data_IF_169805061910
#
_entry.id   IF_169805061910
#
_cell.length_a   1.000
_cell.length_b   1.000
_cell.length_c   1.000
_cell.angle_alpha   90.00
_cell.angle_beta   90.00
_cell.angle_gamma   90.00
#
_symmetry.space_group_name_H-M   'P 1'
#
loop_
_entity.id
_entity.type
_entity.pdbx_description
1 polymer ?
#
# COMPACT_ATOMS: atom_id res chain seq x y z
N UNK A 1 -14.82 21.13 2.20
CA UNK A 1 -14.32 19.86 2.04
C UNK A 1 -13.57 19.12 0.35
N UNK A 2 -12.33 18.66 0.61
CA UNK A 2 -11.60 18.04 -0.49
C UNK A 2 -11.83 16.75 -0.65
N UNK A 3 -12.46 16.92 -2.31
CA UNK A 3 -12.90 15.42 -2.91
C UNK A 3 -12.02 14.49 -2.68
N UNK A 4 -12.35 13.15 -2.12
CA UNK A 4 -11.51 12.36 -2.11
C UNK A 4 -10.52 11.68 -3.69
N UNK A 5 -9.89 11.12 -3.53
CA UNK A 5 -8.88 10.86 -4.51
C UNK A 5 -9.72 9.61 -5.43
N UNK A 6 -9.76 9.74 -6.92
CA UNK A 6 -10.24 8.89 -7.43
C UNK A 6 -9.16 7.55 -7.55
N UNK A 7 -8.23 6.98 -7.39
CA UNK A 7 -7.48 6.35 -7.12
C UNK A 7 -6.17 6.85 -5.90
N UNK A 8 -5.61 5.88 -5.23
CA UNK A 8 -4.41 5.92 -4.40
C UNK A 8 -3.29 5.10 -4.62
N UNK A 9 -1.98 4.98 -4.84
CA UNK A 9 -1.14 4.16 -5.20
C UNK A 9 -0.35 4.65 -4.24
N UNK A 10 0.38 3.71 -3.14
CA UNK A 10 0.99 3.46 -2.07
C UNK A 10 2.32 2.46 -2.21
N UNK A 11 3.75 3.15 -1.98
CA UNK A 11 4.68 2.27 -2.44
C UNK A 11 5.20 2.35 -0.88
N UNK A 12 5.58 1.31 -0.18
CA UNK A 12 5.78 0.97 1.21
C UNK A 12 5.56 1.84 2.38
N UNK A 13 4.06 0.76 2.59
CA UNK A 13 3.29 1.96 3.41
C UNK A 13 4.19 1.42 5.13
N UNK A 14 4.57 2.50 5.56
CA UNK A 14 5.22 1.95 7.33
C UNK A 14 4.23 1.80 8.19
N UNK A 15 3.65 1.11 8.17
CA UNK A 15 2.60 0.96 9.01
C UNK A 15 2.37 0.90 10.41
N UNK A 16 3.54 0.57 10.40
CA UNK A 16 4.13 0.07 12.32
C UNK A 16 5.83 0.31 12.33
N UNK A 17 5.61 1.42 12.16
CA UNK A 17 7.46 2.07 12.42
C UNK A 17 8.01 1.24 13.26
N UNK A 18 9.13 0.99 13.73
CA UNK A 18 9.39 0.94 15.16
C UNK A 18 9.48 1.46 16.30
N UNK A 19 9.15 1.61 17.64
CA UNK A 19 8.87 2.76 18.91
C UNK A 19 8.25 3.71 18.38
N UNK A 20 7.17 3.30 17.03
CA UNK A 20 6.05 4.54 16.99
C UNK A 20 4.91 4.38 16.47
N UNK A 21 4.30 3.55 17.31
CA UNK A 21 2.35 2.54 16.48
C UNK A 21 1.97 3.76 16.02
N UNK A 22 1.29 3.53 14.76
CA UNK A 22 -0.05 3.93 14.65
C UNK A 22 -1.11 3.95 14.15
N UNK A 23 -2.05 3.71 15.09
CA UNK A 23 -3.11 2.77 14.90
C UNK A 23 -4.10 4.30 14.28
N UNK A 24 -3.92 5.06 14.45
CA UNK A 24 -4.94 6.03 13.45
C UNK A 24 -4.59 6.19 12.21
N UNK A 25 -3.33 5.84 11.04
CA UNK A 25 -3.24 5.20 9.85
C UNK A 25 -3.76 4.08 9.91
N UNK A 26 -3.58 2.59 10.48
CA UNK A 26 -4.49 1.73 9.83
C UNK A 26 -5.85 1.66 10.21
N UNK A 27 -6.44 2.38 10.90
CA UNK A 27 -7.99 2.69 10.58
C UNK A 27 -8.42 3.92 9.40
N UNK A 28 -7.39 4.53 8.87
CA UNK A 28 -7.65 5.10 8.15
C UNK A 28 -7.28 4.41 6.63
N UNK A 29 -6.87 3.36 6.70
CA UNK A 29 -6.35 2.71 5.68
C UNK A 29 -8.14 1.72 5.55
N UNK A 30 -8.36 1.39 6.55
CA UNK A 30 -9.21 0.51 6.71
C UNK A 30 -11.04 0.82 5.84
N UNK A 31 -10.68 2.53 6.47
CA UNK A 31 -11.75 3.70 5.93
C UNK A 31 -11.33 3.29 4.34
N UNK A 32 -10.74 3.58 3.84
CA UNK A 32 -10.40 4.06 2.74
C UNK A 32 -11.62 3.68 1.60
N UNK A 33 -12.27 4.52 0.70
CA UNK A 33 -13.35 4.45 -0.13
C UNK A 33 -12.86 4.41 -1.63
N UNK A 34 -12.06 5.10 -1.70
CA UNK A 34 -11.28 4.94 -3.34
C UNK A 34 -11.06 3.72 -3.97
N UNK A 35 -10.35 3.55 -4.74
CA UNK A 35 -9.28 2.10 -5.57
C UNK A 35 -7.94 2.20 -4.73
N UNK A 36 -7.40 1.35 -4.35
CA UNK A 36 -6.07 1.58 -3.55
C UNK A 36 -4.87 0.84 -3.83
N UNK A 37 -4.08 0.96 -4.10
CA UNK A 37 -3.53 -0.09 -4.74
C UNK A 37 -1.59 0.34 -3.73
N UNK A 38 -1.30 -0.75 -2.72
CA UNK A 38 -0.49 -1.18 -1.66
C UNK A 38 0.93 -1.91 -2.45
N UNK A 39 1.87 -0.96 -2.59
CA UNK A 39 2.92 -2.12 -3.35
C UNK A 39 4.32 -2.22 -1.81
N UNK A 40 3.99 -3.71 -1.36
CA UNK A 40 4.75 -4.09 0.19
C UNK A 40 5.87 -4.81 -0.40
N UNK A 41 6.87 -4.35 -0.02
CA UNK A 41 8.27 -5.35 0.67
C UNK A 41 8.08 -6.59 1.56
N UNK A 42 8.86 -7.41 0.91
CA UNK A 42 8.33 -9.30 2.40
C UNK A 42 9.35 -8.66 3.45
N UNK A 43 10.26 -7.68 3.13
CA UNK A 43 11.28 -7.82 3.95
C UNK A 43 11.56 -6.22 4.76
N UNK A 44 9.92 -5.35 4.71
CA UNK A 44 9.97 -4.03 4.86
C UNK A 44 9.59 -4.22 6.23
N UNK A 45 10.40 -3.57 6.93
CA UNK A 45 10.28 -4.10 8.73
C UNK A 45 9.65 -2.58 9.64
N UNK A 46 9.19 -1.46 8.37
CA UNK A 46 8.88 -0.26 8.78
C UNK A 46 6.88 -0.30 8.66
N UNK A 47 6.74 -1.45 7.85
CA UNK A 47 4.89 -2.31 7.32
C UNK A 47 5.10 -3.71 7.55
N UNK A 48 5.21 -4.14 8.30
CA UNK A 48 5.06 -5.79 8.38
C UNK A 48 3.60 -6.00 7.64
N UNK A 49 4.24 -6.76 6.66
CA UNK A 49 2.85 -7.60 5.86
C UNK A 49 1.75 -7.97 6.50
N UNK A 50 1.93 -8.88 7.24
CA UNK A 50 0.93 -9.42 7.93
C UNK A 50 -0.15 -8.43 8.59
N UNK A 51 0.41 -7.51 8.94
CA UNK A 51 -0.61 -5.98 8.91
C UNK A 51 -1.70 -5.37 7.94
N UNK A 52 -1.15 -5.26 6.95
CA UNK A 52 -1.12 -4.83 5.38
C UNK A 52 -2.62 -5.85 5.10
N UNK A 53 -2.00 -7.34 5.04
CA UNK A 53 -2.82 -8.26 4.38
C UNK A 53 -4.50 -8.25 5.29
N UNK A 54 -4.10 -8.11 7.04
CA UNK A 54 -5.51 -8.09 7.35
C UNK A 54 -6.20 -6.88 7.38
N UNK A 55 -5.60 -5.36 6.61
CA UNK A 55 -5.98 -4.39 6.38
C UNK A 55 -7.12 -4.73 5.24
N UNK A 56 -5.88 -5.55 4.01
CA UNK A 56 -6.33 -5.38 2.74
C UNK A 56 -7.74 -6.53 2.66
N UNK A 57 -7.66 -7.45 3.15
CA UNK A 57 -8.86 -8.54 3.16
C UNK A 57 -9.90 -8.27 3.87
N UNK A 58 -10.03 -7.07 4.51
CA UNK A 58 -10.90 -6.19 5.23
C UNK A 58 -11.67 -4.83 4.14
N UNK A 59 -10.98 -4.55 3.40
CA UNK A 59 -11.41 -3.37 2.87
C UNK A 59 -11.05 -3.93 1.01
N UNK A 60 -12.12 -4.32 0.44
CA UNK A 60 -12.02 -4.76 -0.81
C UNK A 60 -11.50 -3.51 -1.93
N UNK A 61 -11.50 -2.38 -1.45
CA UNK A 61 -10.96 -1.50 -2.29
C UNK A 61 -9.02 -1.32 -2.42
N UNK A 62 -8.59 -2.17 -1.14
CA UNK A 62 -7.15 -2.19 -1.23
C UNK A 62 -6.97 -3.43 -1.90
N UNK A 63 -6.17 -3.64 -2.92
CA UNK A 63 -5.22 -4.61 -3.33
C UNK A 63 -3.72 -4.25 -2.98
N UNK A 64 -3.38 -5.51 -2.64
CA UNK A 64 -2.25 -5.55 -2.04
C UNK A 64 -1.16 -6.16 -2.84
N UNK A 65 -0.37 -5.84 -3.59
CA UNK A 65 1.07 -6.71 -4.00
C UNK A 65 2.04 -6.04 -3.54
N UNK A 66 2.54 -8.02 -3.38
CA UNK A 66 3.68 -7.92 -2.56
C UNK A 66 4.78 -8.18 -3.36
N UNK A 67 6.27 -7.25 -3.50
CA UNK A 67 7.32 -7.53 -3.99
C UNK A 67 8.33 -8.54 -2.85
N UNK A 68 9.05 -9.58 -3.68
CA UNK A 68 9.71 -10.69 -2.79
C UNK A 68 10.76 -9.82 -2.65
N UNK A 69 11.51 -10.29 -1.50
CA UNK A 69 13.32 -10.09 -1.81
C UNK A 69 13.78 -8.78 -0.86
N UNK A 70 12.94 -7.45 -1.12
CA UNK A 70 12.28 -6.44 -1.36
C UNK A 70 12.42 -5.89 0.39
N UNK A 71 13.32 -4.61 0.77
CA UNK A 71 12.94 -3.52 1.93
C UNK A 71 11.91 -2.65 1.57
N UNK A 72 11.89 -1.49 2.60
CA UNK A 72 11.03 -0.49 2.52
C UNK A 72 11.18 0.68 1.13
N UNK A 73 12.29 0.23 0.57
CA UNK A 73 13.08 1.18 -0.14
C UNK A 73 12.53 0.81 -1.50
N UNK A 74 12.18 -0.30 -1.35
CA UNK A 74 12.21 -1.22 -2.95
C UNK A 74 13.56 -1.92 -3.71
N UNK A 75 14.75 -1.42 -3.47
CA UNK A 75 15.93 -1.29 -3.98
C UNK A 75 15.85 -1.09 -5.32
N UNK A 76 16.57 -2.59 -5.87
CA UNK A 76 15.98 -2.42 -7.48
C UNK A 76 14.70 -2.74 -8.28
N UNK A 77 14.09 -2.70 -7.60
CA UNK A 77 12.62 -3.17 -8.26
C UNK A 77 11.52 -1.65 -8.58
N UNK A 78 11.97 -0.57 -8.62
CA UNK A 78 11.45 1.05 -8.73
C UNK A 78 11.43 0.78 -9.92
N UNK A 79 12.04 0.55 -10.82
CA UNK A 79 10.85 0.64 -12.10
C UNK A 79 10.09 -0.92 -12.67
N UNK A 80 10.01 -1.68 -11.74
CA UNK A 80 8.94 -3.11 -11.91
C UNK A 80 7.45 -2.21 -11.14
N UNK A 81 8.34 -1.52 -9.73
CA UNK A 81 6.82 -0.71 -8.68
C UNK A 81 6.29 0.42 -9.85
N UNK A 82 6.60 0.87 -10.72
CA UNK A 82 6.23 1.75 -11.57
C UNK A 82 5.71 1.08 -12.43
N UNK A 83 5.98 0.46 -13.09
CA UNK A 83 5.39 -0.06 -14.41
C UNK A 83 4.02 -0.62 -13.44
N UNK A 84 3.82 -1.43 -12.38
CA UNK A 84 2.85 -1.90 -11.56
C UNK A 84 1.53 -0.97 -11.66
N UNK A 85 2.22 0.02 -11.03
CA UNK A 85 1.14 1.34 -10.26
C UNK A 85 0.38 2.08 -11.75
N UNK A 86 1.27 2.24 -13.03
CA UNK A 86 0.95 2.58 -13.98
C UNK A 86 -0.18 1.35 -15.15
N UNK A 87 0.29 0.35 -14.85
CA UNK A 87 -0.75 -0.68 -15.49
C UNK A 87 -2.22 -0.57 -14.47
N UNK A 88 -2.19 -0.68 -13.08
CA UNK A 88 -3.04 -0.66 -12.04
C UNK A 88 -3.92 0.42 -12.33
N UNK A 89 -3.43 1.82 -12.84
CA UNK A 89 -3.76 2.93 -12.84
C UNK A 89 -5.01 2.92 -13.93
N UNK A 90 -4.43 2.46 -15.15
CA UNK A 90 -5.19 2.19 -16.54
C UNK A 90 -6.51 2.04 -16.34
N UNK A 91 -6.41 0.47 -15.31
CA UNK A 91 -7.45 -0.02 -14.98
C UNK A 91 -8.14 0.39 -13.90
N UNK A 92 -8.49 1.39 -12.87
CA UNK A 92 -8.95 1.60 -12.21
C UNK A 92 -9.62 3.23 -12.48
N UNK A 93 -9.28 4.06 -13.25
CA UNK A 93 -9.21 5.27 -13.75
C UNK A 93 -10.31 4.96 -14.72
N UNK A 94 -11.47 6.37 -14.83
CA UNK A 94 -12.00 5.92 -16.00
C UNK A 94 -11.65 6.85 -17.37
#
# INVERSE_FOLDING_TARGET
AAEPPSALAIIGYPIRPPGRPRPQDEAALAALTCPTLILQGDQDKLGPLHVLQQIASANPRIELVVLPGVGHDLGHRETEAAILVAKWLVEVLP
#
